data_IF_836724171513
#
_entry.id   IF_836724171513
#
_cell.length_a   1.000
_cell.length_b   1.000
_cell.length_c   1.000
_cell.angle_alpha   90.00
_cell.angle_beta   90.00
_cell.angle_gamma   90.00
#
_symmetry.space_group_name_H-M   'P 1'
#
loop_
_entity.id
_entity.type
_entity.pdbx_description
1 polymer ?
#
# COMPACT_ATOMS: atom_id res chain seq x y z
N UNK A 1 -3.94 -8.45 -34.59
CA UNK A 1 -4.87 -9.25 -34.76
C UNK A 1 -5.44 -10.16 -33.64
N UNK A 2 -4.45 -11.07 -32.59
CA UNK A 2 -4.16 -11.36 -31.67
C UNK A 2 -4.59 -10.61 -30.36
N UNK A 3 -4.45 -9.33 -30.27
CA UNK A 3 -4.41 -8.66 -29.29
C UNK A 3 -5.94 -7.99 -29.19
N UNK A 4 -6.40 -7.60 -30.15
CA UNK A 4 -7.46 -6.95 -30.23
C UNK A 4 -8.97 -8.61 -30.21
N UNK A 5 -8.60 -9.36 -30.73
CA UNK A 5 -9.53 -10.48 -30.60
C UNK A 5 -9.73 -11.00 -28.84
N UNK A 6 -8.50 -11.06 -28.06
CA UNK A 6 -8.17 -11.17 -26.66
C UNK A 6 -9.52 -10.09 -25.98
N UNK A 7 -8.58 -8.77 -26.51
CA UNK A 7 -9.64 -7.89 -25.55
C UNK A 7 -11.38 -7.89 -25.91
N UNK A 8 -11.76 -8.14 -26.95
CA UNK A 8 -12.77 -8.53 -27.35
C UNK A 8 -13.37 -9.84 -26.54
N UNK A 9 -12.62 -11.00 -26.39
CA UNK A 9 -13.26 -12.30 -25.95
C UNK A 9 -13.16 -12.00 -24.11
N UNK A 10 -12.52 -11.15 -23.74
CA UNK A 10 -12.04 -10.43 -22.10
C UNK A 10 -13.23 -9.67 -21.88
N UNK A 11 -13.59 -8.58 -22.70
CA UNK A 11 -15.19 -8.01 -23.12
C UNK A 11 -16.43 -8.71 -22.45
N UNK A 12 -16.50 -9.79 -23.84
CA UNK A 12 -17.95 -10.38 -23.88
C UNK A 12 -17.88 -11.38 -23.03
N UNK A 13 -17.16 -12.14 -22.45
CA UNK A 13 -16.80 -13.54 -21.58
C UNK A 13 -16.87 -13.38 -20.32
N UNK A 14 -15.65 -12.70 -19.60
CA UNK A 14 -15.32 -12.16 -18.57
C UNK A 14 -16.28 -10.89 -17.82
N UNK A 15 -16.61 -10.06 -19.04
CA UNK A 15 -17.20 -8.57 -18.03
C UNK A 15 -18.41 -8.37 -18.47
N UNK A 16 -19.13 -8.96 -19.55
CA UNK A 16 -20.71 -8.57 -19.80
C UNK A 16 -20.94 -10.08 -19.69
N UNK A 17 -20.17 -11.34 -19.37
CA UNK A 17 -20.69 -12.46 -19.10
C UNK A 17 -21.81 -13.15 -20.27
N UNK A 18 -21.40 -12.68 -21.07
CA UNK A 18 -22.09 -13.41 -22.14
C UNK A 18 -22.12 -14.49 -22.28
N UNK A 19 -23.31 -15.67 -22.19
CA UNK A 19 -22.92 -17.15 -22.28
C UNK A 19 -23.54 -17.60 -24.30
N UNK A 20 -23.98 -17.30 -24.69
CA UNK A 20 -24.30 -17.37 -26.29
C UNK A 20 -24.36 -15.88 -26.99
N UNK A 21 -23.38 -15.78 -27.90
CA UNK A 21 -23.35 -14.43 -28.44
C UNK A 21 -24.40 -13.99 -29.24
N UNK A 22 -26.00 -15.03 -29.57
CA UNK A 22 -26.55 -14.94 -29.79
C UNK A 22 -27.19 -13.88 -29.17
N UNK A 23 -27.29 -13.98 -27.72
CA UNK A 23 -27.83 -12.68 -26.68
C UNK A 23 -27.74 -11.31 -27.36
N UNK A 24 -26.84 -10.78 -27.85
CA UNK A 24 -26.77 -9.75 -27.70
C UNK A 24 -27.87 -9.13 -29.11
N UNK A 25 -28.47 -10.21 -29.71
CA UNK A 25 -29.53 -10.00 -30.51
C UNK A 25 -28.57 -9.94 -31.79
N UNK A 26 -29.97 -9.67 -33.02
CA UNK A 26 -29.78 -9.39 -34.65
C UNK A 26 -29.22 -7.99 -35.35
N UNK A 27 -29.08 -7.22 -34.47
CA UNK A 27 -29.32 -5.50 -34.30
C UNK A 27 -28.08 -5.12 -33.33
N UNK A 28 -27.01 -5.03 -33.58
CA UNK A 28 -26.02 -4.63 -32.69
C UNK A 28 -25.22 -3.52 -33.05
N UNK A 29 -25.33 -2.20 -32.42
CA UNK A 29 -24.60 -1.18 -32.31
C UNK A 29 -23.79 -0.86 -31.73
N UNK A 30 -22.37 -0.72 -32.06
CA UNK A 30 -20.96 -0.24 -31.39
C UNK A 30 -20.93 0.87 -31.61
N UNK A 31 -20.20 1.47 -29.87
CA UNK A 31 -19.79 3.10 -30.05
C UNK A 31 -18.17 3.01 -28.74
N UNK A 32 -18.40 4.03 -29.11
CA UNK A 32 -16.73 4.11 -28.24
C UNK A 32 -15.90 4.38 -29.24
N UNK A 33 -14.80 5.27 -28.81
CA UNK A 33 -13.53 5.54 -29.43
C UNK A 33 -12.82 4.13 -30.13
N UNK A 34 -12.66 3.09 -29.33
CA UNK A 34 -12.18 2.03 -29.51
C UNK A 34 -12.64 1.29 -30.50
N UNK A 35 -13.72 1.56 -30.83
CA UNK A 35 -14.32 0.60 -31.79
C UNK A 35 -13.81 1.37 -33.55
N UNK A 36 -13.67 2.50 -33.71
CA UNK A 36 -12.81 3.17 -34.65
C UNK A 36 -11.38 2.38 -35.41
N UNK A 37 -10.98 1.04 -34.49
CA UNK A 37 -10.34 0.12 -34.76
C UNK A 37 -10.71 -0.87 -35.57
N UNK A 38 -10.98 -0.53 -36.67
CA UNK A 38 -11.21 -1.98 -37.57
C UNK A 38 -10.68 -3.36 -36.88
N UNK A 39 -9.73 -3.84 -36.46
CA UNK A 39 -9.00 -4.77 -35.90
C UNK A 39 -9.99 -5.33 -35.05
N UNK A 40 -10.80 -4.19 -34.44
CA UNK A 40 -11.38 -4.36 -32.73
C UNK A 40 -12.63 -5.17 -33.48
N UNK A 41 -13.67 -4.20 -34.15
CA UNK A 41 -14.32 -3.78 -34.69
C UNK A 41 -14.94 -5.20 -35.43
N UNK A 42 -13.51 -5.95 -35.87
CA UNK A 42 -13.71 -7.35 -36.95
C UNK A 42 -14.01 -8.24 -36.00
N UNK A 43 -13.13 -8.55 -34.80
CA UNK A 43 -12.57 -9.37 -33.77
C UNK A 43 -14.18 -9.20 -33.30
N UNK A 44 -14.88 -8.41 -32.73
CA UNK A 44 -16.07 -8.26 -32.30
C UNK A 44 -17.46 -8.88 -33.45
N UNK A 45 -17.07 -8.90 -34.06
CA UNK A 45 -18.17 -9.67 -35.39
C UNK A 45 -17.48 -11.27 -35.19
N UNK A 46 -16.35 -11.24 -35.48
CA UNK A 46 -15.91 -12.66 -35.26
C UNK A 46 -16.50 -13.90 -33.87
N UNK A 47 -16.51 -12.71 -33.39
CA UNK A 47 -16.48 -13.50 -31.54
C UNK A 47 -18.10 -13.37 -31.44
N UNK A 48 -18.86 -12.77 -31.66
CA UNK A 48 -20.09 -12.31 -31.94
C UNK A 48 -21.57 -13.30 -32.93
N UNK A 49 -20.36 -13.41 -34.10
CA UNK A 49 -21.44 -13.78 -35.08
C UNK A 49 -22.27 -13.30 -35.72
N UNK A 50 -22.48 -11.59 -35.95
CA UNK A 50 -22.98 -11.07 -36.03
C UNK A 50 -22.37 -9.73 -36.86
N UNK A 51 -22.83 -8.87 -37.84
CA UNK A 51 -22.56 -7.59 -38.42
C UNK A 51 -22.93 -6.58 -37.32
N UNK A 52 -22.09 -5.86 -36.77
CA UNK A 52 -22.02 -4.41 -35.94
C UNK A 52 -22.28 -3.23 -37.04
N UNK A 53 -23.28 -2.26 -37.10
CA UNK A 53 -23.44 -1.25 -36.60
C UNK A 53 -22.41 -0.24 -36.18
N UNK A 54 -21.28 0.50 -36.61
CA UNK A 54 -20.05 1.59 -36.19
C UNK A 54 -20.72 3.04 -36.82
N UNK A 55 -21.35 3.37 -36.17
CA UNK A 55 -21.82 4.99 -36.49
C UNK A 55 -20.41 5.65 -36.75
N UNK A 56 -20.57 6.78 -37.77
CA UNK A 56 -19.76 7.48 -38.38
C UNK A 56 -19.26 8.63 -36.88
N UNK A 57 -20.35 8.55 -35.99
CA UNK A 57 -20.58 9.43 -35.12
C UNK A 57 -19.91 8.44 -33.80
N UNK A 58 -19.55 7.13 -33.62
CA UNK A 58 -19.73 6.27 -32.78
C UNK A 58 -18.31 6.54 -31.26
N UNK A 59 -17.55 7.26 -32.02
CA UNK A 59 -16.63 8.10 -30.42
C UNK A 59 -17.32 8.90 -29.87
N UNK A 60 -18.29 10.31 -30.33
CA UNK A 60 -19.18 11.02 -29.44
C UNK A 60 -20.33 10.19 -28.97
N UNK A 61 -21.30 9.29 -29.61
CA UNK A 61 -22.42 8.91 -29.07
C UNK A 61 -22.95 9.19 -27.76
N UNK A 62 -21.66 8.68 -26.78
CA UNK A 62 -22.58 9.32 -25.59
C UNK A 62 -22.68 10.58 -25.42
N UNK A 63 -21.68 11.97 -25.54
CA UNK A 63 -22.25 13.07 -25.79
C UNK A 63 -23.52 13.50 -26.41
N UNK A 64 -23.51 12.94 -27.80
CA UNK A 64 -24.87 13.09 -28.16
C UNK A 64 -26.25 12.89 -27.76
N UNK A 65 -26.03 11.37 -27.03
CA UNK A 65 -26.88 10.68 -26.07
C UNK A 65 -27.25 12.22 -24.85
N UNK A 66 -26.32 12.10 -23.78
CA UNK A 66 -25.94 13.06 -23.16
C UNK A 66 -27.03 14.70 -23.51
N UNK A 67 -26.52 14.99 -24.97
CA UNK A 67 -27.47 16.18 -25.09
C UNK A 67 -28.71 15.74 -25.34
N UNK A 68 -29.29 14.87 -26.31
CA UNK A 68 -30.64 14.10 -26.13
C UNK A 68 -30.94 14.61 -25.21
N UNK A 69 -30.95 13.50 -24.37
CA UNK A 69 -31.49 13.65 -22.65
C UNK A 69 -31.48 15.17 -22.14
N UNK A 70 -30.27 15.92 -22.32
CA UNK A 70 -30.69 17.28 -21.36
C UNK A 70 -31.52 17.98 -22.07
N UNK A 71 -31.68 18.09 -23.50
CA UNK A 71 -32.37 18.29 -24.24
C UNK A 71 -34.49 17.89 -23.66
N UNK A 72 -34.54 16.80 -23.57
CA UNK A 72 -35.70 16.35 -23.14
C UNK A 72 -36.37 16.85 -21.81
N UNK A 73 -34.98 16.77 -20.68
CA UNK A 73 -35.09 17.56 -19.26
C UNK A 73 -35.14 18.91 -19.33
N UNK A 74 -34.78 19.62 -20.15
CA UNK A 74 -35.03 20.62 -20.45
C UNK A 74 -36.24 21.81 -20.15
N UNK A 75 -36.81 22.23 -19.05
CA UNK A 75 -37.92 23.19 -18.74
C UNK A 75 -37.73 24.67 -18.53
N UNK A 76 -36.90 24.89 -19.14
CA UNK A 76 -36.79 26.73 -19.40
C UNK A 76 -35.68 27.17 -18.44
N UNK A 77 -35.08 26.47 -17.61
CA UNK A 77 -33.60 26.74 -16.68
C UNK A 77 -32.82 27.98 -17.62
N UNK A 78 -32.56 28.93 -17.00
CA UNK A 78 -31.20 29.52 -18.01
C UNK A 78 -30.32 29.32 -17.64
N UNK A 79 -29.48 29.18 -18.81
CA UNK A 79 -28.00 28.30 -18.96
C UNK A 79 -27.27 29.22 -18.22
N UNK A 80 -26.41 28.16 -17.70
CA UNK A 80 -25.16 29.10 -16.75
C UNK A 80 -23.57 28.96 -17.88
N UNK A 81 -23.76 28.56 -19.02
CA UNK A 81 -22.78 28.42 -20.30
C UNK A 81 -22.87 29.84 -20.72
N UNK A 82 -21.36 30.36 -20.95
CA UNK A 82 -21.12 31.37 -21.52
C UNK A 82 -21.57 31.81 -22.74
N UNK A 83 -21.79 33.20 -23.23
CA UNK A 83 -22.36 33.47 -24.46
C UNK A 83 -21.10 33.23 -25.38
N UNK A 84 -22.00 33.50 -26.93
CA UNK A 84 -20.71 32.82 -28.03
C UNK A 84 -19.96 34.01 -27.68
N UNK A 85 -20.15 35.10 -27.29
CA UNK A 85 -18.92 36.50 -27.59
C UNK A 85 -18.21 36.31 -26.01
N UNK A 86 -18.30 35.77 -25.39
CA UNK A 86 -17.88 35.76 -24.39
C UNK A 86 -16.56 34.32 -24.37
N UNK A 87 -17.50 33.28 -25.27
CA UNK A 87 -16.62 31.85 -25.15
C UNK A 87 -15.70 32.38 -26.54
N UNK A 88 -16.05 33.83 -27.38
CA UNK A 88 -14.77 34.01 -28.20
C UNK A 88 -13.69 34.73 -28.07
N UNK A 89 -14.23 35.64 -26.77
CA UNK A 89 -13.17 36.39 -26.12
C UNK A 89 -12.20 35.73 -25.48
N UNK A 90 -12.85 34.63 -24.35
CA UNK A 90 -12.15 33.65 -23.70
C UNK A 90 -10.45 33.48 -23.98
N UNK A 91 -9.48 33.92 -23.28
CA UNK A 91 -8.19 34.04 -23.50
C UNK A 91 -7.73 32.72 -22.03
N UNK A 92 -6.99 31.58 -22.26
CA UNK A 92 -6.21 31.33 -20.92
C UNK A 92 -5.01 30.93 -21.73
N UNK A 93 -4.31 30.53 -19.99
CA UNK A 93 -2.51 30.15 -20.60
C UNK A 93 -3.08 28.64 -19.54
N UNK A 94 -2.34 27.45 -20.19
CA UNK A 94 -2.11 26.28 -19.42
C UNK A 94 -1.01 25.91 -19.18
N UNK A 95 -0.53 25.34 -17.80
CA UNK A 95 0.45 24.87 -17.55
C UNK A 95 0.60 23.58 -16.91
N UNK A 96 1.57 23.26 -16.78
CA UNK A 96 1.85 21.81 -16.29
C UNK A 96 2.72 21.78 -14.86
N UNK A 97 2.24 21.10 -13.65
CA UNK A 97 3.06 21.00 -12.69
C UNK A 97 3.16 20.04 -11.74
N UNK A 98 4.11 19.54 -10.81
CA UNK A 98 3.68 18.43 -9.68
C UNK A 98 3.71 19.03 -8.56
N UNK A 99 2.40 18.72 -8.02
CA UNK A 99 1.83 18.82 -6.70
C UNK A 99 3.06 18.75 -6.20
N UNK A 100 3.23 19.07 -4.65
CA UNK A 100 4.49 19.24 -4.30
C UNK A 100 3.72 18.52 -2.25
N UNK A 101 1.86 18.29 -2.56
CA UNK A 101 1.27 18.61 -1.29
C UNK A 101 1.63 17.11 -0.57
N UNK A 102 2.40 16.09 -1.40
CA UNK A 102 1.93 14.64 -0.77
C UNK A 102 2.77 13.88 -1.69
N UNK A 103 3.49 12.92 -1.29
CA UNK A 103 4.41 11.92 -2.22
C UNK A 103 3.99 11.43 -3.51
N UNK A 104 2.48 11.23 -3.66
CA UNK A 104 2.05 10.79 -5.34
C UNK A 104 2.76 12.18 -6.01
N UNK A 105 2.77 13.40 -6.09
CA UNK A 105 3.42 14.05 -6.68
C UNK A 105 2.41 14.28 -8.34
N UNK A 106 1.62 14.54 -8.12
CA UNK A 106 0.45 14.60 -9.03
C UNK A 106 0.64 15.67 -10.17
N UNK A 107 0.58 14.83 -11.44
CA UNK A 107 0.87 15.91 -12.59
C UNK A 107 -0.28 16.61 -12.51
N UNK A 108 -0.23 17.95 -12.06
CA UNK A 108 -1.63 19.09 -12.79
C UNK A 108 -1.43 19.99 -13.49
N UNK A 109 -2.55 19.98 -14.28
CA UNK A 109 -2.68 20.77 -15.69
C UNK A 109 -3.23 21.98 -14.85
N UNK A 110 -2.41 23.30 -14.95
CA UNK A 110 -3.03 24.58 -14.59
C UNK A 110 -3.75 25.00 -15.74
N UNK A 111 -5.10 25.70 -15.74
CA UNK A 111 -5.47 26.94 -16.92
C UNK A 111 -5.67 27.58 -15.90
N UNK A 112 -5.20 29.09 -16.62
CA UNK A 112 -5.20 30.11 -15.79
C UNK A 112 -6.12 31.12 -16.72
N UNK A 113 -7.27 31.90 -16.31
CA UNK A 113 -8.36 32.38 -17.27
C UNK A 113 -7.88 33.37 -16.96
N UNK A 114 -8.87 34.93 -17.52
CA UNK A 114 -8.62 36.33 -17.18
C UNK A 114 -9.44 36.54 -15.85
N UNK A 115 -9.01 37.68 -15.16
CA UNK A 115 -9.40 37.72 -13.75
C UNK A 115 -9.31 36.66 -12.95
N UNK A 116 -7.74 35.98 -12.69
CA UNK A 116 -7.45 35.86 -11.61
C UNK A 116 -8.21 34.33 -11.38
N UNK A 117 -9.07 33.68 -12.14
CA UNK A 117 -9.63 32.58 -12.32
C UNK A 117 -8.51 31.89 -12.61
N UNK A 118 -8.54 30.30 -11.83
CA UNK A 118 -8.16 28.96 -11.89
C UNK A 118 -8.65 27.92 -12.16
N UNK A 119 -8.29 27.06 -13.33
CA UNK A 119 -8.77 25.57 -13.03
C UNK A 119 -7.69 24.75 -12.87
N UNK A 120 -7.17 23.70 -11.96
CA UNK A 120 -6.47 22.62 -11.81
C UNK A 120 -7.19 21.07 -12.14
N UNK A 121 -6.53 20.35 -12.58
CA UNK A 121 -6.87 19.27 -12.95
C UNK A 121 -5.98 18.16 -12.91
N UNK A 122 -6.45 16.69 -12.87
CA UNK A 122 -5.13 15.89 -13.03
C UNK A 122 -4.58 15.43 -11.16
N UNK A 123 -5.43 16.76 -10.51
CA UNK A 123 -5.38 16.66 -8.86
C UNK A 123 -6.17 14.99 -8.19
N UNK A 124 -5.64 14.28 -7.40
CA UNK A 124 -6.15 12.85 -6.62
C UNK A 124 -6.75 13.47 -5.91
N UNK A 125 -6.67 14.23 -4.94
CA UNK A 125 -7.54 15.36 -3.89
C UNK A 125 -6.96 16.66 -3.84
N UNK A 126 -7.56 17.21 -2.49
CA UNK A 126 -7.43 18.62 -2.62
C UNK A 126 -6.20 19.31 -2.63
N UNK A 127 -5.42 18.80 -2.13
CA UNK A 127 -4.01 19.32 -1.88
C UNK A 127 -3.48 19.74 -2.81
N UNK A 128 -4.17 18.91 -4.08
CA UNK A 128 -3.44 19.50 -5.64
C UNK A 128 -3.91 20.48 -6.44
N UNK A 129 -5.31 20.97 -5.45
CA UNK A 129 -6.50 22.09 -5.94
C UNK A 129 -5.75 23.55 -5.26
N UNK A 130 -4.66 23.38 -4.36
CA UNK A 130 -4.07 24.78 -3.18
C UNK A 130 -5.00 24.79 -2.51
N UNK A 131 -5.99 24.20 -2.18
CA UNK A 131 -6.88 25.07 -1.22
C UNK A 131 -6.30 24.72 0.14
N UNK A 132 -6.37 25.88 1.03
CA UNK A 132 -5.23 26.11 2.36
C UNK A 132 -5.72 24.38 3.12
N UNK A 133 -5.24 24.05 3.81
CA UNK A 133 -5.24 22.51 4.77
C UNK A 133 -6.03 23.12 5.96
N UNK A 134 -6.45 22.63 6.16
CA UNK A 134 -8.03 22.84 7.93
C UNK A 134 -6.42 22.91 8.69
N UNK A 135 -6.50 24.23 9.23
CA UNK A 135 -5.18 24.22 10.16
C UNK A 135 -5.39 23.23 11.29
N UNK A 136 -6.68 22.77 11.54
CA UNK A 136 -6.60 21.54 12.69
C UNK A 136 -6.30 20.25 12.25
N UNK A 137 -5.19 19.82 13.41
CA UNK A 137 -4.41 18.53 13.04
C UNK A 137 -5.56 17.53 13.50
N UNK A 138 -5.99 16.87 12.34
CA UNK A 138 -6.82 15.52 12.71
C UNK A 138 -5.61 14.58 12.63
N UNK A 139 -6.46 13.77 14.01
CA UNK A 139 -5.14 12.51 14.30
C UNK A 139 -5.33 11.39 13.08
N UNK A 140 -3.83 11.32 12.95
CA UNK A 140 -3.07 10.19 11.52
C UNK A 140 -2.06 9.35 12.14
N UNK A 141 -3.09 8.05 12.59
CA UNK A 141 -1.96 7.16 13.21
C UNK A 141 -1.07 6.01 12.52
N UNK A 142 -1.62 6.27 11.18
CA UNK A 142 -0.55 5.94 9.78
C UNK A 142 0.72 6.80 9.73
N UNK A 143 0.53 7.96 10.37
CA UNK A 143 1.99 8.76 10.02
C UNK A 143 2.73 8.40 11.42
N UNK A 144 2.13 8.39 12.88
CA UNK A 144 2.64 8.31 14.16
C UNK A 144 3.02 7.09 14.10
N UNK A 145 2.69 5.62 13.19
CA UNK A 145 2.79 4.46 13.28
C UNK A 145 4.67 4.37 12.71
N UNK A 146 4.47 5.16 11.79
CA UNK A 146 5.52 5.04 10.67
C UNK A 146 6.92 6.12 11.81
N UNK A 147 6.58 7.21 12.22
CA UNK A 147 7.39 7.88 13.40
C UNK A 147 7.88 7.54 14.24
N UNK A 148 7.21 6.14 15.02
CA UNK A 148 7.73 5.31 15.70
C UNK A 148 8.02 4.13 16.07
N UNK A 149 7.73 3.61 14.15
CA UNK A 149 8.46 2.32 14.26
C UNK A 149 10.30 2.66 13.49
N UNK A 150 9.75 3.85 12.86
CA UNK A 150 11.40 4.39 12.01
C UNK A 150 12.37 5.37 12.24
N UNK A 151 11.66 6.85 12.75
CA UNK A 151 12.11 7.41 13.31
C UNK A 151 12.52 7.85 14.15
N UNK A 152 11.94 7.25 15.14
CA UNK A 152 12.33 7.37 16.86
C UNK A 152 13.42 6.40 17.21
N UNK A 153 14.54 5.88 16.32
CA UNK A 153 15.55 5.19 16.39
C UNK A 153 16.99 5.87 15.69
N UNK A 154 17.84 6.15 16.40
CA UNK A 154 19.08 6.82 16.30
C UNK A 154 20.26 5.94 15.57
N UNK A 155 20.92 5.94 14.74
CA UNK A 155 21.62 4.78 14.78
C UNK A 155 23.19 4.56 15.64
N UNK A 156 23.79 4.21 15.49
CA UNK A 156 25.15 4.53 16.51
C UNK A 156 26.33 5.27 15.56
N UNK A 157 26.70 6.14 15.97
CA UNK A 157 28.22 6.83 15.14
C UNK A 157 28.93 5.21 14.88
N UNK A 158 29.67 5.37 14.09
CA UNK A 158 30.52 4.59 13.44
C UNK A 158 31.95 4.70 14.83
N UNK A 159 32.08 5.49 14.99
CA UNK A 159 33.24 4.64 15.95
C UNK A 159 32.58 4.11 17.52
N UNK A 160 31.20 4.13 17.74
CA UNK A 160 30.45 3.37 18.47
C UNK A 160 30.14 2.52 18.06
N UNK A 161 30.22 1.72 16.88
CA UNK A 161 29.73 0.72 15.97
C UNK A 161 31.33 -0.41 15.98
N UNK A 162 31.53 -1.17 16.90
CA UNK A 162 33.08 -1.70 16.29
C UNK A 162 32.50 -2.73 15.48
N UNK A 163 31.46 -3.33 15.46
CA UNK A 163 30.89 -5.05 14.66
C UNK A 163 30.67 -3.99 13.14
N UNK A 164 31.24 -3.12 13.16
CA UNK A 164 30.80 -2.59 12.08
C UNK A 164 29.23 -1.77 11.51
N UNK A 165 28.59 -1.98 10.36
CA UNK A 165 27.37 -1.20 9.69
C UNK A 165 26.42 -2.77 9.45
N UNK A 166 25.21 -2.58 9.46
CA UNK A 166 24.28 -3.27 9.26
C UNK A 166 23.22 -3.20 8.24
N UNK A 167 23.07 -3.20 6.84
CA UNK A 167 22.03 -2.72 6.14
C UNK A 167 20.51 -3.54 6.39
N UNK A 168 19.28 -2.87 6.60
CA UNK A 168 18.50 -3.65 6.65
C UNK A 168 17.11 -3.03 5.44
N UNK A 169 16.27 -3.81 5.38
CA UNK A 169 15.58 -3.66 4.12
C UNK A 169 14.22 -2.92 4.87
N UNK A 170 13.59 -1.53 4.56
CA UNK A 170 12.36 -0.67 4.95
C UNK A 170 11.06 -2.18 4.06
N UNK A 171 10.94 -2.70 4.40
CA UNK A 171 9.93 -3.32 3.57
C UNK A 171 8.92 -4.93 4.26
N UNK A 172 7.72 -4.89 3.72
CA UNK A 172 7.22 -6.12 3.99
C UNK A 172 6.93 -6.00 6.09
N UNK A 173 6.94 -7.04 6.54
CA UNK A 173 7.13 -7.01 8.06
C UNK A 173 7.71 -6.23 9.04
N UNK A 174 8.82 -5.45 8.21
CA UNK A 174 9.70 -4.75 9.02
C UNK A 174 9.45 -3.25 9.29
N UNK A 175 7.71 -2.76 8.59
CA UNK A 175 7.10 -1.54 9.39
C UNK A 175 6.32 -2.20 10.62
N UNK A 176 6.50 -3.29 11.15
CA UNK A 176 6.46 -3.48 12.54
C UNK A 176 7.67 -3.95 13.06
N UNK A 177 8.07 -5.12 13.00
CA UNK A 177 9.75 -5.52 13.62
C UNK A 177 11.04 -4.96 13.79
N UNK A 178 10.35 -3.82 12.75
CA UNK A 178 11.72 -3.04 12.70
C UNK A 178 12.75 -2.48 14.05
N UNK A 179 11.83 -2.16 14.97
CA UNK A 179 12.31 -1.90 16.59
C UNK A 179 12.74 -3.02 17.28
N UNK A 180 12.33 -4.41 16.95
CA UNK A 180 13.32 -5.38 17.23
C UNK A 180 14.72 -5.42 16.86
N UNK A 181 14.55 -5.52 15.70
CA UNK A 181 16.03 -6.01 14.79
C UNK A 181 17.39 -4.37 15.18
N UNK A 182 16.35 -3.09 15.08
CA UNK A 182 17.48 -1.86 15.40
C UNK A 182 17.79 -2.31 17.06
N UNK A 183 17.26 -2.57 18.18
CA UNK A 183 17.34 -2.64 19.10
C UNK A 183 18.37 -3.63 19.43
N UNK A 184 18.22 -5.03 18.85
CA UNK A 184 18.97 -6.14 18.41
C UNK A 184 20.25 -5.81 18.15
N UNK A 185 20.53 -5.56 17.03
CA UNK A 185 21.48 -4.89 16.03
C UNK A 185 22.25 -3.66 17.17
N UNK A 186 21.98 -2.80 17.91
CA UNK A 186 22.47 -1.49 17.69
C UNK A 186 22.91 -1.91 19.37
N UNK A 187 21.98 -3.27 20.45
CA UNK A 187 23.28 -3.60 21.34
C UNK A 187 24.10 -4.38 21.28
N UNK A 188 24.17 -5.36 20.11
CA UNK A 188 25.47 -6.14 19.50
C UNK A 188 26.55 -4.94 18.90
N UNK A 189 26.11 -3.86 19.11
CA UNK A 189 27.37 -2.55 18.36
C UNK A 189 27.55 -2.77 17.49
N UNK A 190 26.46 -2.78 16.55
CA UNK A 190 26.55 -2.76 15.21
C UNK A 190 25.69 -1.25 14.90
N UNK A 191 25.77 -0.62 14.07
CA UNK A 191 25.75 0.90 13.34
C UNK A 191 24.45 0.72 12.66
N UNK A 192 23.07 0.31 12.40
CA UNK A 192 22.07 -0.02 11.70
C UNK A 192 21.80 1.19 10.61
N UNK A 193 21.63 0.44 9.58
CA UNK A 193 21.63 1.31 8.31
C UNK A 193 20.03 0.78 7.61
N UNK A 194 18.94 1.74 7.86
CA UNK A 194 17.96 1.28 7.00
C UNK A 194 17.80 2.06 5.90
N UNK A 195 17.36 1.52 4.48
CA UNK A 195 16.84 1.71 3.30
C UNK A 195 15.64 2.82 3.46
N UNK A 196 15.96 3.74 2.53
CA UNK A 196 14.87 4.93 2.67
C UNK A 196 13.75 4.34 2.44
N UNK A 197 12.62 5.48 2.75
CA UNK A 197 11.00 5.12 2.42
C UNK A 197 11.28 4.84 0.62
N UNK A 198 10.10 4.03 0.81
CA UNK A 198 9.19 3.10 -0.52
C UNK A 198 8.88 4.54 -1.52
N UNK A 199 9.38 4.31 -3.06
CA UNK A 199 9.09 5.48 -4.18
C UNK A 199 9.24 4.28 -4.99
N UNK A 200 8.80 4.81 -6.42
CA UNK A 200 8.98 4.56 -7.61
C UNK A 200 10.35 4.06 -8.50
N UNK A 201 10.86 5.35 -7.75
CA UNK A 201 12.59 5.06 -8.24
C UNK A 201 13.04 3.90 -7.34
N UNK A 202 12.68 3.58 -5.90
CA UNK A 202 13.02 2.52 -5.70
C UNK A 202 12.85 1.08 -5.97
N UNK A 203 11.23 1.18 -6.74
CA UNK A 203 11.21 0.39 -7.32
C UNK A 203 11.93 0.17 -9.15
N UNK A 204 12.25 1.00 -8.95
CA UNK A 204 12.52 0.54 -10.34
C UNK A 204 14.09 0.09 -10.12
N UNK A 205 14.98 0.25 -8.52
CA UNK A 205 16.11 -0.16 -8.94
C UNK A 205 16.52 -1.52 -8.89
N UNK A 206 14.70 -2.21 -8.38
CA UNK A 206 14.78 -3.66 -8.09
C UNK A 206 14.40 -4.62 -9.74
N UNK A 207 13.38 -3.76 -10.25
CA UNK A 207 12.52 -4.21 -11.46
C UNK A 207 13.41 -5.63 -12.08
N UNK A 208 14.68 -5.93 -12.43
CA UNK A 208 15.12 -6.42 -13.30
C UNK A 208 15.60 -8.03 -12.46
N UNK A 209 15.48 -7.73 -11.16
CA UNK A 209 15.69 -9.23 -10.56
C UNK A 209 14.25 -9.67 -9.87
N UNK A 210 13.27 -9.00 -10.42
CA UNK A 210 11.78 -10.04 -10.08
C UNK A 210 11.31 -10.78 -10.54
N UNK A 211 11.10 -11.99 -10.23
CA UNK A 211 11.20 -13.20 -10.65
C UNK A 211 9.72 -13.89 -11.24
N UNK A 212 8.34 -12.82 -10.90
CA UNK A 212 7.68 -12.62 -11.67
C UNK A 212 6.74 -11.98 -11.45
N UNK A 213 5.98 -11.57 -12.23
CA UNK A 213 4.86 -10.76 -12.46
C UNK A 213 3.37 -10.53 -11.46
N UNK A 214 3.64 -12.16 -11.00
CA UNK A 214 2.27 -12.43 -10.37
C UNK A 214 2.77 -11.75 -8.31
N UNK A 215 3.48 -11.64 -8.51
CA UNK A 215 4.29 -11.21 -6.80
C UNK A 215 3.37 -10.30 -6.53
N UNK A 216 2.79 -9.82 -5.29
CA UNK A 216 2.24 -8.80 -5.01
C UNK A 216 3.53 -7.27 -4.68
N UNK A 217 3.16 -6.38 -5.14
CA UNK A 217 3.69 -5.42 -5.32
C UNK A 217 4.39 -4.68 -3.72
N UNK A 218 4.22 -4.74 -2.73
CA UNK A 218 4.57 -5.03 -1.81
C UNK A 218 5.94 -5.64 -1.52
N UNK A 219 6.01 -7.03 -1.85
CA UNK A 219 6.92 -7.63 -2.18
C UNK A 219 8.20 -7.38 -3.56
N UNK A 220 7.73 -6.89 -4.17
CA UNK A 220 8.61 -6.06 -5.61
C UNK A 220 9.33 -5.38 -5.40
N UNK A 221 9.04 -4.28 -4.28
CA UNK A 221 9.92 -3.49 -3.35
C UNK A 221 10.80 -3.73 -2.98
N UNK A 222 10.49 -5.03 -1.66
CA UNK A 222 12.02 -5.51 -1.33
C UNK A 222 13.08 -5.69 -1.97
N UNK A 223 13.08 -5.97 -3.64
CA UNK A 223 14.29 -6.28 -4.50
C UNK A 223 14.90 -4.88 -4.88
N UNK A 224 14.36 -3.39 -4.65
CA UNK A 224 14.82 -2.50 -4.93
C UNK A 224 15.75 -1.95 -3.50
N UNK A 225 14.59 -1.81 -2.50
CA UNK A 225 15.29 -1.95 -0.99
C UNK A 225 16.52 -2.57 -0.74
N UNK A 226 17.11 -3.83 -1.04
CA UNK A 226 17.90 -4.20 -1.05
C UNK A 226 18.98 -3.48 -2.19
N UNK A 227 18.29 -3.42 -3.37
CA UNK A 227 19.57 -3.25 -4.39
C UNK A 227 20.21 -1.72 -4.05
N UNK A 228 19.03 -1.13 -3.29
CA UNK A 228 19.85 0.57 -2.60
C UNK A 228 20.41 -0.03 -1.98
N UNK A 229 20.64 -1.00 -0.52
CA UNK A 229 21.47 -1.01 0.47
C UNK A 229 23.37 -1.58 -0.25
N UNK A 230 23.06 -2.71 -1.61
CA UNK A 230 23.76 -2.86 -1.96
C UNK A 230 24.90 -1.40 -2.76
N UNK A 231 24.38 -0.33 -3.11
CA UNK A 231 24.72 0.25 -4.26
C UNK A 231 25.30 1.70 -3.29
N UNK A 232 24.72 1.31 -1.55
CA UNK A 232 25.39 1.82 -0.61
C UNK A 232 26.57 1.68 -0.16
N UNK A 233 27.64 0.39 -0.79
CA UNK A 233 28.71 0.07 -0.34
C UNK A 233 28.38 -0.84 0.92
N UNK A 234 27.38 -1.33 1.22
CA UNK A 234 27.51 -2.01 2.24
C UNK A 234 28.00 -3.48 2.18
N UNK A 235 28.63 -4.00 2.79
CA UNK A 235 28.98 -5.44 2.97
C UNK A 235 27.87 -6.50 3.67
N UNK A 236 26.90 -6.12 4.81
CA UNK A 236 26.39 -6.70 5.69
C UNK A 236 24.86 -6.21 5.14
N UNK A 237 24.10 -6.92 4.86
CA UNK A 237 22.53 -7.00 4.48
C UNK A 237 22.07 -8.17 5.75
N UNK A 238 21.20 -7.85 6.46
CA UNK A 238 20.25 -8.70 7.24
C UNK A 238 18.45 -8.59 6.77
N UNK A 239 17.90 -9.62 6.38
CA UNK A 239 16.76 -10.05 6.23
C UNK A 239 15.84 -11.38 6.25
N UNK A 240 15.68 -11.19 7.69
CA UNK A 240 15.10 -12.54 7.91
C UNK A 240 13.98 -13.12 7.43
N UNK A 241 13.56 -14.66 7.20
CA UNK A 241 12.38 -15.16 6.68
C UNK A 241 11.36 -15.38 8.26
N UNK A 242 10.21 -14.84 8.25
CA UNK A 242 9.97 -14.81 9.47
C UNK A 242 8.47 -15.90 9.21
N UNK A 243 8.08 -16.92 9.40
CA UNK A 243 7.66 -18.12 9.40
C UNK A 243 6.13 -18.00 10.18
N UNK A 244 6.26 -17.18 11.97
CA UNK A 244 5.55 -17.51 12.99
C UNK A 244 5.68 -16.20 13.14
N UNK A 245 4.78 -14.98 13.44
CA UNK A 245 4.56 -13.90 14.05
C UNK A 245 3.94 -14.68 15.74
N UNK A 246 4.44 -13.37 16.71
CA UNK A 246 4.09 -13.83 17.86
C UNK A 246 2.67 -14.03 18.38
N UNK A 247 2.18 -14.70 18.97
CA UNK A 247 0.72 -15.52 19.65
C UNK A 247 0.06 -14.09 19.98
N UNK A 248 -0.82 -13.15 19.22
CA UNK A 248 -1.71 -12.13 20.21
C UNK A 248 -3.23 -12.76 20.42
N UNK A 249 -3.24 -13.53 19.54
CA UNK A 249 -4.69 -13.96 19.73
C UNK A 249 -4.78 -15.62 19.98
N UNK A 250 -4.41 -15.94 21.43
CA UNK A 250 -4.20 -17.80 21.70
C UNK A 250 -5.31 -18.41 21.25
N UNK A 251 -6.45 -18.20 21.03
CA UNK A 251 -7.39 -19.21 20.46
C UNK A 251 -7.56 -18.95 18.94
N UNK A 252 -6.69 -18.22 18.36
CA UNK A 252 -6.69 -18.11 16.92
C UNK A 252 -5.94 -19.98 16.09
N UNK A 253 -6.68 -20.16 15.42
CA UNK A 253 -6.33 -21.61 14.45
C UNK A 253 -4.61 -21.77 14.24
N UNK A 254 -4.08 -20.74 13.84
CA UNK A 254 -2.52 -20.57 13.64
C UNK A 254 -2.11 -18.69 13.86
N UNK A 255 -0.81 -18.61 13.88
CA UNK A 255 -0.17 -17.21 13.78
C UNK A 255 1.09 -17.33 12.43
N UNK A 256 0.80 -17.98 11.43
CA UNK A 256 1.66 -17.85 10.10
C UNK A 256 1.77 -16.58 10.17
N UNK A 257 2.85 -16.45 8.82
CA UNK A 257 2.73 -14.94 8.24
C UNK A 257 2.36 -15.61 6.63
N UNK A 258 2.23 -14.48 5.65
CA UNK A 258 1.49 -14.72 4.17
C UNK A 258 2.77 -15.94 3.51
N UNK A 259 2.64 -16.61 2.68
CA UNK A 259 3.74 -17.12 1.88
C UNK A 259 5.14 -16.19 1.69
N UNK A 260 4.79 -15.34 0.66
CA UNK A 260 5.80 -13.75 0.60
C UNK A 260 6.49 -13.71 2.31
N UNK A 261 6.24 -13.16 2.69
CA UNK A 261 6.72 -12.86 4.23
C UNK A 261 7.81 -13.89 4.60
N UNK A 262 7.17 -14.98 4.58
CA UNK A 262 7.76 -16.10 5.34
C UNK A 262 9.18 -16.32 4.24
N UNK A 263 9.28 -16.75 3.22
CA UNK A 263 10.56 -16.71 2.27
C UNK A 263 11.26 -15.55 1.39
N UNK A 264 10.42 -14.51 1.65
CA UNK A 264 10.79 -13.58 0.82
C UNK A 264 12.63 -13.12 0.61
N UNK A 265 12.78 -13.38 1.92
CA UNK A 265 14.62 -13.12 2.18
C UNK A 265 15.05 -13.84 0.81
N UNK A 266 14.89 -15.11 0.59
CA UNK A 266 15.58 -16.25 -0.03
C UNK A 266 15.42 -16.20 -1.58
N UNK A 267 14.26 -15.52 -1.77
CA UNK A 267 14.00 -14.99 -3.24
C UNK A 267 14.79 -14.06 -3.57
N UNK A 268 14.74 -13.07 -2.34
CA UNK A 268 15.90 -11.98 -2.68
C UNK A 268 17.54 -12.70 -3.21
N UNK A 269 17.71 -13.48 -2.02
CA UNK A 269 19.14 -14.13 -2.01
C UNK A 269 19.07 -15.17 -3.61
N UNK A 270 18.54 -15.18 -4.62
CA UNK A 270 18.50 -16.37 -5.49
C UNK A 270 18.57 -15.77 -6.61
N UNK A 271 17.92 -14.21 -6.31
CA UNK A 271 17.26 -13.00 -7.72
C UNK A 271 17.90 -11.93 -7.88
N UNK A 272 19.00 -11.47 -7.16
CA UNK A 272 20.41 -10.60 -7.13
C UNK A 272 21.38 -11.32 -7.15
N UNK A 273 21.90 -10.54 -8.43
CA UNK A 273 23.27 -11.03 -8.98
C UNK A 273 24.43 -10.79 -7.81
N UNK A 274 24.19 -9.75 -7.43
CA UNK A 274 25.36 -9.02 -6.79
C UNK A 274 25.12 -9.70 -5.34
N UNK A 275 24.10 -10.91 -5.02
CA UNK A 275 24.00 -11.25 -3.62
C UNK A 275 24.67 -12.66 -3.83
N UNK A 276 24.89 -13.26 -5.20
CA UNK A 276 25.51 -14.79 -5.50
C UNK A 276 27.20 -14.64 -5.12
N UNK A 277 27.78 -13.08 -5.19
CA UNK A 277 29.10 -13.00 -4.55
C UNK A 277 29.35 -13.06 -3.26
N UNK A 278 30.23 -13.82 -2.72
CA UNK A 278 30.76 -13.77 -1.31
C UNK A 278 31.49 -12.55 -0.82
N UNK A 279 31.14 -11.59 -1.74
CA UNK A 279 31.52 -10.22 -1.70
C UNK A 279 30.42 -9.36 -0.68
N UNK A 280 29.20 -9.88 -0.22
CA UNK A 280 27.69 -9.51 0.61
C UNK A 280 27.09 -10.05 1.30
N UNK A 281 28.03 -9.92 2.55
CA UNK A 281 27.38 -11.26 3.64
C UNK A 281 25.90 -10.80 3.82
N UNK A 282 24.78 -11.46 3.07
CA UNK A 282 23.50 -11.44 2.88
C UNK A 282 22.85 -12.57 3.89
N UNK A 283 22.17 -12.54 5.21
CA UNK A 283 21.79 -12.82 5.92
C UNK A 283 20.41 -12.79 6.54
N UNK A 284 19.65 -14.05 5.90
CA UNK A 284 18.28 -14.39 5.66
C UNK A 284 17.51 -15.64 6.92
N UNK A 285 17.91 -15.63 7.96
CA UNK A 285 17.85 -17.09 8.41
C UNK A 285 16.25 -16.98 8.66
N UNK A 286 15.85 -18.60 8.62
CA UNK A 286 14.41 -18.48 9.15
C UNK A 286 14.69 -18.46 11.01
N UNK A 287 13.86 -17.45 11.33
CA UNK A 287 13.86 -17.35 12.51
C UNK A 287 11.92 -17.00 12.74
N UNK A 288 11.74 -17.53 14.19
CA UNK A 288 10.12 -17.45 14.38
C UNK A 288 10.24 -16.76 15.78
N UNK A 289 9.09 -15.44 15.46
CA UNK A 289 9.01 -14.44 16.33
C UNK A 289 8.07 -15.05 17.81
N UNK A 290 7.29 -15.88 17.69
CA UNK A 290 6.76 -17.08 18.56
C UNK A 290 6.14 -16.21 20.14
N UNK A 291 7.43 -16.76 20.25
CA UNK A 291 7.88 -16.26 21.86
C UNK A 291 9.18 -16.00 22.34
N UNK A 292 9.70 -15.02 22.80
CA UNK A 292 11.12 -14.81 23.35
C UNK A 292 12.20 -15.77 23.13
N UNK A 293 11.48 -16.64 24.20
CA UNK A 293 12.52 -18.19 24.31
C UNK A 293 12.97 -18.67 22.72
N UNK A 294 11.96 -19.00 21.70
CA UNK A 294 12.03 -19.33 20.65
C UNK A 294 13.01 -18.95 20.11
N UNK A 295 12.92 -17.36 20.29
CA UNK A 295 13.33 -16.26 19.68
C UNK A 295 14.78 -16.21 19.86
N UNK A 296 15.15 -15.88 20.97
CA UNK A 296 16.42 -15.95 21.48
C UNK A 296 17.25 -17.22 21.49
N UNK A 297 16.81 -18.77 21.32
CA UNK A 297 17.03 -19.66 20.87
C UNK A 297 17.70 -19.67 19.62
N UNK A 298 16.90 -19.86 18.66
CA UNK A 298 17.33 -19.21 17.42
C UNK A 298 18.46 -18.46 17.03
N UNK A 299 18.35 -17.10 17.53
CA UNK A 299 19.36 -16.43 17.29
C UNK A 299 20.50 -16.50 18.09
N UNK A 300 20.63 -17.16 19.07
CA UNK A 300 21.73 -17.71 19.65
C UNK A 300 22.74 -19.14 18.61
N UNK A 301 22.04 -19.90 18.09
CA UNK A 301 21.95 -20.62 17.53
C UNK A 301 22.87 -20.34 15.59
N UNK A 302 22.23 -19.41 15.42
CA UNK A 302 22.48 -18.46 14.00
C UNK A 302 23.46 -17.58 14.41
N UNK A 303 23.30 -16.66 15.45
CA UNK A 303 24.87 -15.53 15.21
C UNK A 303 26.20 -15.88 16.09
N UNK A 304 25.67 -16.86 16.84
CA UNK A 304 26.99 -17.73 17.62
C UNK A 304 27.43 -18.52 16.31
N UNK A 305 27.33 -19.12 15.69
CA UNK A 305 27.79 -19.65 14.17
C UNK A 305 28.39 -18.90 13.35
N UNK A 306 27.69 -18.07 12.89
CA UNK A 306 27.55 -17.31 11.67
C UNK A 306 28.35 -15.86 11.92
N UNK A 307 28.40 -15.26 13.36
CA UNK A 307 29.11 -14.14 13.37
C UNK A 307 29.95 -14.48 14.41
N UNK A 308 30.02 -15.40 15.18
CA UNK A 308 30.87 -16.01 16.31
C UNK A 308 30.84 -15.22 17.49
N UNK A 309 29.21 -13.94 17.73
CA UNK A 309 28.82 -13.89 18.84
C UNK A 309 28.45 -14.35 20.02
N UNK A 310 29.19 -14.18 21.27
CA UNK A 310 28.81 -14.80 22.48
C UNK A 310 27.43 -14.83 22.51
N UNK A 311 27.07 -15.79 23.07
CA UNK A 311 25.37 -16.60 23.71
C UNK A 311 24.79 -15.24 24.55
N UNK A 312 25.91 -15.20 25.43
CA UNK A 312 25.33 -14.13 26.07
C UNK A 312 25.02 -13.05 25.79
N UNK A 313 25.53 -12.20 25.00
CA UNK A 313 25.68 -10.92 24.20
C UNK A 313 24.12 -11.08 23.34
N UNK A 314 24.23 -12.11 23.01
CA UNK A 314 23.25 -12.45 22.00
C UNK A 314 21.61 -12.34 22.74
N UNK A 315 21.48 -13.44 24.07
CA UNK A 315 20.79 -13.12 24.89
C UNK A 315 20.15 -11.96 25.44
N UNK A 316 20.88 -10.84 25.74
CA UNK A 316 21.15 -10.00 26.01
C UNK A 316 20.38 -9.15 25.41
N UNK A 317 20.77 -8.65 23.91
CA UNK A 317 20.42 -7.89 23.07
C UNK A 317 19.00 -8.51 22.05
N UNK A 318 18.76 -9.89 22.68
CA UNK A 318 17.14 -10.21 21.97
C UNK A 318 16.42 -10.25 23.25
N UNK A 319 16.55 -9.84 24.53
CA UNK A 319 15.75 -9.76 25.30
C UNK A 319 15.33 -7.98 25.54
N UNK A 320 16.63 -6.63 24.93
CA UNK A 320 16.03 -5.84 24.71
C UNK A 320 15.04 -5.95 23.56
N UNK A 321 15.80 -6.13 22.69
CA UNK A 321 14.91 -5.98 21.48
C UNK A 321 13.28 -6.45 21.64
N UNK A 322 12.98 -7.56 22.31
CA UNK A 322 11.78 -7.76 22.86
C UNK A 322 10.96 -7.02 23.64
N UNK A 323 11.60 -6.39 24.64
CA UNK A 323 10.82 -5.55 25.65
C UNK A 323 10.59 -4.17 24.56
N UNK A 324 11.49 -3.89 23.76
CA UNK A 324 11.17 -2.79 22.37
C UNK A 324 9.96 -2.87 21.71
N UNK A 325 10.28 -3.91 21.38
CA UNK A 325 8.88 -4.40 20.73
C UNK A 325 7.43 -4.69 20.93
N UNK A 326 7.58 -4.81 22.44
CA UNK A 326 6.69 -4.89 23.62
C UNK A 326 6.24 -3.15 23.61
N UNK A 327 7.17 -2.25 24.05
CA UNK A 327 6.47 -1.41 24.18
C UNK A 327 6.39 -0.33 22.99
N UNK A 328 6.31 -0.42 21.71
CA UNK A 328 6.00 0.05 20.42
C UNK A 328 4.32 -0.53 20.55
N UNK A 329 3.97 -1.27 20.25
CA UNK A 329 2.76 -2.28 20.80
C UNK A 329 1.74 -1.32 21.94
N UNK A 330 2.23 -1.54 23.19
CA UNK A 330 1.70 -0.62 24.23
C UNK A 330 1.52 1.14 23.64
N UNK A 331 2.34 1.44 23.31
CA UNK A 331 2.22 3.03 22.36
C UNK A 331 1.71 3.13 21.51
N UNK A 332 1.23 2.08 20.88
CA UNK A 332 0.05 2.33 19.78
C UNK A 332 -1.11 1.86 20.41
N UNK A 333 -1.19 0.73 20.91
CA UNK A 333 -3.19 1.01 21.76
C UNK A 333 -2.95 2.18 22.38
N UNK A 334 -2.23 2.85 23.35
CA UNK A 334 -2.19 3.80 24.36
C UNK A 334 -2.89 5.15 23.34
N UNK A 335 -1.68 4.91 21.92
CA UNK A 335 -2.78 6.35 21.00
C UNK A 335 -4.06 5.61 20.33
N UNK A 336 -4.10 4.51 20.32
CA UNK A 336 -5.56 3.94 19.50
C UNK A 336 -6.64 5.27 20.65
N UNK A 337 -6.49 5.19 22.12
CA UNK A 337 -7.33 5.13 22.91
C UNK A 337 -7.02 6.65 23.41
N UNK A 338 -6.06 7.42 22.70
CA UNK A 338 -6.50 8.99 22.98
C UNK A 338 -7.28 9.44 21.43
N UNK A 339 -6.97 8.45 20.49
CA UNK A 339 -7.54 9.41 19.34
C UNK A 339 -9.16 8.44 19.75
N UNK A 340 -9.68 8.02 20.43
CA UNK A 340 -10.70 7.12 20.48
C UNK A 340 -11.38 8.38 21.39
N UNK A 341 -10.68 8.77 22.57
CA UNK A 341 -11.16 9.99 23.44
C UNK A 341 -11.70 11.13 22.28
N UNK A 342 -10.47 11.72 21.82
CA UNK A 342 -11.03 13.00 20.95
C UNK A 342 -12.01 12.80 19.66
N UNK A 343 -12.37 11.65 19.12
CA UNK A 343 -13.67 11.21 18.35
C UNK A 343 -14.88 11.47 19.42
N UNK A 344 -14.84 10.73 20.90
CA UNK A 344 -16.08 10.98 21.57
C UNK A 344 -16.09 12.75 22.10
N UNK A 345 -15.27 13.15 22.64
CA UNK A 345 -14.93 14.73 22.64
C UNK A 345 -15.70 15.97 21.78
N UNK A 346 -14.98 15.43 20.51
CA UNK A 346 -15.19 16.22 19.62
C UNK A 346 -16.53 16.02 18.84
N UNK A 347 -17.62 15.02 18.85
CA UNK A 347 -18.43 13.97 18.08
C UNK A 347 -17.91 14.06 16.35
N UNK A 348 -16.60 13.36 16.53
CA UNK A 348 -16.03 13.48 15.08
C UNK A 348 -15.90 11.96 14.55
N UNK A 349 -16.16 11.79 13.26
CA UNK A 349 -16.13 10.11 12.96
C UNK A 349 -14.58 9.80 12.95
N UNK A 350 -14.21 8.55 12.51
CA UNK A 350 -12.80 7.87 12.51
C UNK A 350 -13.29 6.64 11.67
N UNK A 351 -11.80 6.79 10.89
CA UNK A 351 -12.01 5.42 9.92
C UNK A 351 -10.93 4.49 10.68
N UNK A 352 -10.87 3.35 10.94
CA UNK A 352 -9.77 2.66 11.33
C UNK A 352 -9.36 2.06 9.53
N UNK A 353 -8.19 2.04 9.53
CA UNK A 353 -7.61 1.84 7.85
C UNK A 353 -6.90 0.71 8.34
N UNK A 354 -7.58 -0.54 8.04
CA UNK A 354 -7.12 -1.90 8.43
C UNK A 354 -6.40 -2.71 7.21
N UNK A 355 -5.04 -3.01 7.64
CA UNK A 355 -4.39 -4.05 6.41
C UNK A 355 -2.93 -4.53 7.46
N UNK A 356 -2.38 -5.08 6.51
CA UNK A 356 -0.91 -5.80 6.87
C UNK A 356 -0.20 -4.49 7.32
N UNK A 357 1.08 -4.52 7.90
CA UNK A 357 2.24 -3.68 8.46
C UNK A 357 2.92 -2.57 7.80
N UNK A 358 2.90 -3.37 6.08
CA UNK A 358 3.30 -2.97 5.01
C UNK A 358 2.34 -1.83 4.22
N UNK A 359 0.96 -1.90 4.42
CA UNK A 359 0.20 -0.73 4.48
C UNK A 359 0.64 0.57 4.89
N UNK A 360 1.41 0.58 5.87
CA UNK A 360 1.87 1.96 6.62
C UNK A 360 2.79 2.56 5.60
N UNK A 361 3.45 1.86 4.55
CA UNK A 361 4.61 2.71 3.57
C UNK A 361 3.74 3.47 2.40
N UNK A 362 3.77 4.35 2.71
CA UNK A 362 3.82 5.45 1.77
C UNK A 362 2.76 5.29 0.22
N UNK A 363 4.13 4.65 0.19
CA UNK A 363 4.38 3.98 -1.79
C UNK A 363 2.95 3.11 -1.47
N UNK A 364 2.74 2.45 -1.17
CA UNK A 364 1.57 1.15 -0.57
C UNK A 364 0.20 2.16 -0.55
N UNK A 365 0.31 2.12 0.46
CA UNK A 365 -0.88 3.57 0.43
C UNK A 365 -1.13 4.38 -0.31
N UNK A 366 -0.34 4.91 -1.05
CA UNK A 366 -0.72 5.86 -1.88
C UNK A 366 -1.04 7.39 -1.15
N UNK A 367 -0.84 7.58 -0.16
CA UNK A 367 -1.33 8.92 0.82
C UNK A 367 -2.93 8.81 1.15
N UNK A 368 -3.96 7.43 0.92
CA UNK A 368 -4.99 7.21 1.53
C UNK A 368 -5.45 8.18 2.96
N UNK A 369 -4.00 7.62 3.93
CA UNK A 369 -4.30 8.02 5.45
C UNK A 369 -4.81 10.06 5.52
N UNK A 370 -3.74 10.38 4.53
CA UNK A 370 -3.54 11.78 4.18
C UNK A 370 -4.95 12.29 3.93
N UNK A 371 -5.84 11.46 3.23
CA UNK A 371 -7.05 12.01 1.75
C UNK A 371 -7.98 11.74 2.60
N UNK A 372 -7.91 11.09 3.96
CA UNK A 372 -9.22 10.91 4.62
C UNK A 372 -9.03 11.69 6.10
N UNK A 373 -7.95 12.30 6.36
CA UNK A 373 -7.74 13.26 7.53
C UNK A 373 -8.22 14.90 6.70
N UNK A 374 -7.88 14.87 5.47
CA UNK A 374 -8.27 15.88 4.91
C UNK A 374 -9.66 16.35 4.64
N UNK A 375 -10.81 15.16 4.75
CA UNK A 375 -11.99 15.47 5.13
C UNK A 375 -12.50 15.79 6.42
N UNK A 376 -11.82 15.69 7.66
CA UNK A 376 -12.08 16.19 9.07
C UNK A 376 -12.30 14.75 9.86
N UNK A 377 -11.91 13.48 8.72
CA UNK A 377 -12.00 12.28 9.63
C UNK A 377 -10.51 11.47 9.96
N UNK A 378 -10.64 11.15 11.70
CA UNK A 378 -9.37 10.38 12.07
C UNK A 378 -9.45 8.91 11.70
N UNK A 379 -8.08 9.07 11.48
CA UNK A 379 -7.18 7.59 10.91
C UNK A 379 -6.76 6.96 12.08
N UNK A 380 -7.04 5.76 12.46
CA UNK A 380 -6.66 5.06 13.36
C UNK A 380 -5.91 3.83 12.71
N UNK A 381 -5.26 2.99 13.35
CA UNK A 381 -4.92 1.46 12.68
C UNK A 381 -5.34 0.74 13.27
N UNK A 382 -5.38 -1.01 12.65
CA UNK A 382 -5.90 -1.92 13.34
C UNK A 382 -5.02 -2.20 14.78
N UNK A 383 -3.96 -2.49 14.82
CA UNK A 383 -3.01 -2.58 15.78
C UNK A 383 -3.16 -1.23 17.02
N UNK A 384 -3.85 -0.16 17.02
CA UNK A 384 -4.01 0.71 17.76
C UNK A 384 -5.38 0.44 18.75
N UNK A 385 -6.47 -0.62 17.95
CA UNK A 385 -7.97 -0.96 18.51
C UNK A 385 -7.83 -2.35 19.00
N UNK A 386 -7.06 -3.17 18.03
CA UNK A 386 -7.43 -4.60 17.97
C UNK A 386 -7.51 -5.28 19.22
N UNK A 387 -6.53 -4.61 20.62
CA UNK A 387 -6.57 -5.16 21.74
C UNK A 387 -7.84 -4.98 22.96
N UNK A 388 -8.44 -3.80 22.41
CA UNK A 388 -9.87 -3.22 22.45
C UNK A 388 -11.05 -4.34 22.80
N UNK A 389 -10.81 -5.25 21.86
CA UNK A 389 -12.11 -6.54 21.76
C UNK A 389 -11.51 -7.87 21.20
N UNK A 390 -12.58 -8.37 21.58
CA UNK A 390 -12.39 -9.95 21.01
C UNK A 390 -13.63 -10.57 20.26
N UNK A 391 -13.62 -11.13 19.56
CA UNK A 391 -13.65 -11.85 18.36
C UNK A 391 -14.60 -13.33 19.00
N UNK A 392 -15.80 -13.63 18.61
CA UNK A 392 -15.95 -15.13 18.73
C UNK A 392 -15.65 -15.84 18.28
N UNK A 393 -15.47 -17.42 18.47
CA UNK A 393 -15.06 -18.60 17.24
C UNK A 393 -16.27 -19.64 17.82
N UNK A 394 -15.74 -20.34 16.70
CA UNK A 394 -15.29 -20.68 16.03
C UNK A 394 -15.62 -19.31 15.03
N UNK A 395 -14.58 -18.73 13.93
CA UNK A 395 -14.55 -17.68 12.76
C UNK A 395 -15.35 -18.76 11.51
N UNK A 396 -16.14 -18.03 10.28
CA UNK A 396 -16.39 -18.13 9.39
C UNK A 396 -15.19 -19.56 8.38
N UNK A 397 -14.25 -18.44 8.60
CA UNK A 397 -12.70 -18.53 7.67
C UNK A 397 -11.84 -19.02 8.83
N UNK A 398 -11.18 -20.34 8.29
CA UNK A 398 -10.08 -20.44 8.89
C UNK A 398 -8.77 -19.27 9.42
N UNK A 399 -8.85 -19.01 10.79
CA UNK A 399 -7.97 -18.15 11.03
C UNK A 399 -6.28 -18.66 11.16
N UNK A 400 -5.17 -18.26 10.50
CA UNK A 400 -4.23 -19.46 10.52
C UNK A 400 -3.19 -18.28 10.25
N UNK A 401 -3.24 -16.93 9.72
CA UNK A 401 -2.71 -15.89 9.87
C UNK A 401 -2.71 -14.86 10.98
N UNK A 402 -1.60 -14.35 11.93
CA UNK A 402 -1.66 -13.48 12.72
C UNK A 402 -1.91 -11.99 12.62
N UNK A 403 -2.06 -11.49 10.84
CA UNK A 403 -2.63 -10.27 10.75
C UNK A 403 -4.21 -10.80 11.12
N UNK A 404 -4.39 -11.47 10.30
CA UNK A 404 -5.54 -11.48 10.13
C UNK A 404 -6.50 -11.62 11.09
N UNK A 405 -6.03 -12.16 12.36
CA UNK A 405 -6.26 -12.57 13.63
C UNK A 405 -6.91 -11.21 13.97
N UNK A 406 -5.93 -10.47 13.77
CA UNK A 406 -5.72 -9.00 14.13
C UNK A 406 -7.11 -8.22 13.59
N UNK A 407 -7.05 -8.28 11.80
CA UNK A 407 -8.08 -7.80 11.30
C UNK A 407 -9.38 -8.07 11.98
N UNK A 408 -9.60 -9.21 12.21
CA UNK A 408 -11.09 -9.99 12.83
C UNK A 408 -11.62 -8.91 14.33
N UNK A 409 -10.33 -9.08 14.74
CA UNK A 409 -10.24 -8.20 16.73
C UNK A 409 -10.78 -6.71 15.93
N UNK A 410 -10.13 -6.07 15.15
CA UNK A 410 -10.40 -4.70 14.60
C UNK A 410 -11.93 -3.93 14.01
N UNK A 411 -12.43 -5.38 13.19
CA UNK A 411 -13.48 -5.43 12.85
C UNK A 411 -14.68 -5.53 13.57
N UNK A 412 -14.42 -6.40 14.84
CA UNK A 412 -15.73 -6.81 15.84
C UNK A 412 -15.30 -5.14 17.02
N UNK A 413 -14.05 -4.88 17.05
CA UNK A 413 -14.83 -3.23 17.69
C UNK A 413 -15.08 -2.42 17.01
N UNK A 414 -14.69 -1.93 15.53
CA UNK A 414 -15.56 -1.14 15.10
C UNK A 414 -17.55 -1.68 14.78
N UNK A 415 -17.65 -2.76 14.61
CA UNK A 415 -19.05 -3.23 14.66
C UNK A 415 -19.65 -2.91 15.91
N UNK A 416 -19.05 -2.07 16.93
CA UNK A 416 -19.74 -2.12 18.46
C UNK A 416 -19.68 -0.28 18.46
N UNK A 417 -19.15 0.32 17.48
CA UNK A 417 -18.92 1.41 17.93
C UNK A 417 -19.83 2.82 16.56
N UNK A 418 -20.48 2.94 16.56
CA UNK A 418 -21.41 4.07 15.67
C UNK A 418 -20.64 5.13 14.78
N UNK A 419 -19.43 5.36 15.53
CA UNK A 419 -18.97 6.56 15.03
C UNK A 419 -17.47 6.16 14.85
N UNK A 420 -17.20 4.94 14.50
CA UNK A 420 -16.17 4.35 13.25
C UNK A 420 -16.47 3.68 12.28
N UNK A 421 -15.37 3.72 10.94
CA UNK A 421 -15.82 2.40 9.76
C UNK A 421 -14.57 1.99 10.33
N UNK A 422 -14.80 1.09 9.00
CA UNK A 422 -13.50 0.45 8.58
C UNK A 422 -12.91 -0.21 7.37
N UNK A 423 -12.20 0.25 6.95
CA UNK A 423 -11.61 0.63 5.14
C UNK A 423 -10.73 -0.78 5.63
N UNK A 424 -11.03 -1.90 5.01
CA UNK A 424 -9.58 -2.45 4.70
C UNK A 424 -8.76 -2.45 3.24
N UNK A 425 -7.44 -1.94 3.36
CA UNK A 425 -6.51 -2.22 2.38
C UNK A 425 -5.41 -3.88 2.16
N UNK A 426 -6.09 -3.40 0.96
CA UNK A 426 -5.78 -4.79 0.15
C UNK A 426 -4.48 -4.56 -1.01
N UNK A 427 -3.18 -5.88 -0.99
CA UNK A 427 -2.67 -5.50 -2.61
C UNK A 427 -3.14 -6.26 -2.92
N UNK A 428 -3.09 -5.79 -4.71
CA UNK A 428 -3.61 -6.90 -6.02
C UNK A 428 -2.76 -8.04 -5.98
N UNK A 429 -3.11 -8.74 -5.78
CA UNK A 429 -3.36 -10.08 -6.24
C UNK A 429 -2.93 -11.36 -5.31
N UNK A 430 -3.04 -10.01 -3.69
CA UNK A 430 -3.35 -11.26 -2.59
C UNK A 430 -4.87 -11.82 -2.33
N UNK A 431 -5.16 -13.26 -2.89
CA UNK A 431 -6.40 -13.77 -2.40
C UNK A 431 -6.88 -14.02 -1.40
N UNK A 432 -6.28 -13.89 0.30
CA UNK A 432 -6.93 -13.57 1.30
C UNK A 432 -7.22 -12.37 1.72
N UNK A 433 -6.45 -11.60 1.49
CA UNK A 433 -7.07 -10.01 1.92
C UNK A 433 -8.34 -9.90 1.22
#
# INVERSE_FOLDING_TARGET
>A
AGLAYSVIKNALLKVIKLTDPKDLGKQVVVQGGTFYNDAVLRSFERISGCEAIRPDIAGIMGAFGAALIAKDRYTGQKSTMLSFKEINELRFKTSMTRCQGCINHCLLTVNEFTGDRKFISGNRCEKGLGLEKNKEQIPNLFEYKNERVFRHYKPLKKADAPRGVVGIPRVLNMYENYPFWFTFFTKLGYSVKLSPVSSRKIYELGIESIPSESECYPAKLAHGHVTWLIRQGLEYIFYPCIPYERVEVPDAGNHYNCPIVTSYGENIKNNIEELRDDKIKYQNPFISLESEEILTKRLVDFFRKENGIPAAEIKAAAHEGWLEMQAVREDMTKKGKEVLQYLKETGRHGIVLAGRPYHSDPEINHGIPDLITSYGVAVLTEDSISELSEVDRPTIVMDQWMYHSRLYKAASFVAKNDNLDLIQLNSFGCGLD
#
